data_IF_471384571491
#
_entry.id   IF_471384571491
#
_cell.length_a   1.000
_cell.length_b   1.000
_cell.length_c   1.000
_cell.angle_alpha   90.00
_cell.angle_beta   90.00
_cell.angle_gamma   90.00
#
_symmetry.space_group_name_H-M   'P 1'
#
loop_
_entity.id
_entity.type
_entity.pdbx_description
1 polymer ?
#
# COMPACT_ATOMS: atom_id res chain seq x y z
N UNK A 1 50.51 12.90 -29.10
CA UNK A 1 49.45 13.60 -29.20
C UNK A 1 48.24 12.90 -28.56
N UNK A 2 47.33 12.94 -27.23
CA UNK A 2 46.39 12.39 -27.06
C UNK A 2 45.25 12.51 -27.90
N UNK A 3 44.57 11.18 -27.27
CA UNK A 3 43.24 11.35 -27.86
C UNK A 3 42.27 9.32 -27.11
N UNK A 4 42.14 9.99 -25.72
CA UNK A 4 41.30 9.04 -25.18
C UNK A 4 40.06 8.67 -25.59
N UNK A 5 39.73 7.58 -25.87
CA UNK A 5 38.17 7.38 -26.18
C UNK A 5 38.14 6.54 -24.94
N UNK A 6 37.07 6.66 -23.94
CA UNK A 6 36.37 6.89 -22.69
C UNK A 6 35.00 5.48 -23.48
N UNK A 7 35.04 4.33 -22.91
CA UNK A 7 33.68 4.13 -23.10
C UNK A 7 33.00 4.66 -21.58
N UNK A 8 31.80 4.80 -22.33
CA UNK A 8 30.62 5.26 -21.01
C UNK A 8 30.19 3.80 -20.91
N UNK A 9 31.03 3.70 -19.42
CA UNK A 9 30.40 2.60 -18.85
C UNK A 9 28.94 3.28 -18.38
N UNK A 10 27.52 2.98 -18.80
CA UNK A 10 26.50 3.29 -17.84
C UNK A 10 26.55 2.52 -16.41
N UNK A 11 26.78 3.48 -15.35
CA UNK A 11 26.37 2.80 -14.09
C UNK A 11 24.82 2.81 -13.91
N UNK A 12 24.65 1.20 -14.41
CA UNK A 12 23.13 0.56 -13.89
C UNK A 12 23.55 0.57 -12.34
N UNK A 13 23.37 1.89 -11.46
CA UNK A 13 22.71 1.75 -10.45
C UNK A 13 21.58 1.34 -9.84
N UNK A 14 21.80 -0.13 -10.05
CA UNK A 14 20.46 -0.61 -9.23
C UNK A 14 20.31 -0.59 -8.53
N UNK A 15 19.25 0.62 -7.62
CA UNK A 15 18.49 0.55 -6.66
C UNK A 15 18.14 -1.04 -5.62
N UNK A 16 19.48 -1.04 -5.13
CA UNK A 16 19.29 -2.16 -3.93
C UNK A 16 18.22 -1.91 -3.12
N UNK A 17 16.90 -1.86 -3.20
CA UNK A 17 15.90 -2.05 -2.10
C UNK A 17 16.46 -2.96 -1.42
N UNK A 18 16.62 -2.76 0.15
CA UNK A 18 17.16 -3.93 0.72
C UNK A 18 15.80 -4.11 1.30
N UNK A 19 15.50 -5.72 0.32
CA UNK A 19 14.79 -6.78 0.91
C UNK A 19 15.07 -7.27 2.26
N UNK A 20 14.24 -7.10 3.60
CA UNK A 20 14.98 -7.67 4.37
C UNK A 20 13.73 -8.86 4.29
N UNK A 21 13.99 -10.13 5.51
CA UNK A 21 13.24 -10.53 6.18
C UNK A 21 12.87 -10.38 7.55
N UNK A 22 11.74 -10.71 8.00
CA UNK A 22 10.89 -10.18 8.98
C UNK A 22 10.34 -11.31 9.76
N UNK A 23 10.65 -11.62 10.91
CA UNK A 23 9.69 -12.66 11.87
C UNK A 23 8.61 -12.50 12.46
N UNK A 24 7.71 -13.15 12.46
CA UNK A 24 6.52 -12.60 13.42
C UNK A 24 5.90 -13.83 13.95
N UNK A 25 6.20 -13.90 15.18
CA UNK A 25 4.90 -15.11 15.93
C UNK A 25 3.53 -14.82 16.08
N UNK A 26 2.57 -15.48 15.46
CA UNK A 26 1.60 -15.77 15.32
C UNK A 26 0.72 -17.03 15.66
N UNK A 27 0.53 -16.76 16.67
CA UNK A 27 -0.24 -17.99 17.85
C UNK A 27 0.86 -19.61 17.66
N UNK A 28 1.98 -18.96 18.23
CA UNK A 28 3.17 -20.43 18.66
C UNK A 28 3.79 -20.52 17.38
N UNK A 29 3.77 -20.31 15.92
CA UNK A 29 4.13 -20.03 14.69
C UNK A 29 4.73 -18.91 14.41
N UNK A 30 5.66 -19.32 14.11
CA UNK A 30 7.09 -18.20 13.11
C UNK A 30 6.49 -18.32 11.63
N UNK A 31 5.94 -16.97 11.30
CA UNK A 31 6.43 -16.80 9.96
C UNK A 31 6.97 -15.98 9.19
N UNK A 32 7.57 -16.02 7.91
CA UNK A 32 8.82 -14.95 7.71
C UNK A 32 7.68 -14.51 6.98
N UNK A 33 8.10 -13.25 6.98
CA UNK A 33 7.55 -11.91 6.02
C UNK A 33 8.59 -11.10 5.33
N UNK A 34 8.63 -11.20 3.89
CA UNK A 34 9.88 -9.95 3.12
C UNK A 34 9.11 -8.56 3.60
N UNK A 35 10.21 -7.95 3.76
CA UNK A 35 10.16 -6.49 3.92
C UNK A 35 10.69 -5.80 3.01
N UNK A 36 10.14 -4.80 2.10
CA UNK A 36 10.83 -3.45 1.70
C UNK A 36 10.68 -2.34 1.98
N UNK A 37 12.00 -1.68 2.20
CA UNK A 37 11.57 -0.17 2.16
C UNK A 37 11.35 0.54 1.25
N UNK A 38 10.94 1.89 1.08
CA UNK A 38 10.37 2.60 0.03
C UNK A 38 10.64 3.14 0.30
N UNK A 39 10.15 4.50 1.87
CA UNK A 39 9.93 5.73 1.76
C UNK A 39 9.54 6.76 1.00
N UNK A 40 8.66 6.32 0.28
CA UNK A 40 7.33 7.26 -0.65
C UNK A 40 6.39 8.33 -0.24
N UNK A 41 6.96 9.59 -0.04
CA UNK A 41 5.29 10.09 0.23
C UNK A 41 4.62 10.20 -0.64
N UNK A 42 3.57 10.64 -0.38
CA UNK A 42 2.64 10.28 -1.34
C UNK A 42 2.05 12.60 -1.40
N UNK A 43 1.61 12.51 -2.53
CA UNK A 43 1.60 13.94 -2.86
C UNK A 43 0.06 14.33 -4.08
N UNK A 44 -0.16 15.72 -4.10
CA UNK A 44 -1.13 15.88 -4.88
C UNK A 44 -1.13 15.27 -6.47
N UNK A 45 0.21 15.51 -6.79
CA UNK A 45 0.37 14.75 -8.26
C UNK A 45 -0.27 13.69 -8.58
N UNK A 46 0.05 12.64 -7.14
CA UNK A 46 0.11 11.44 -7.31
C UNK A 46 -1.71 11.17 -7.49
N UNK A 47 -2.54 11.87 -7.38
CA UNK A 47 -4.11 11.39 -7.34
C UNK A 47 -4.78 11.06 -8.08
N UNK A 48 -4.06 11.19 -9.54
CA UNK A 48 -4.52 10.75 -11.14
C UNK A 48 -3.60 9.64 -11.67
N UNK A 49 -2.39 9.12 -10.76
CA UNK A 49 -1.96 8.35 -11.31
C UNK A 49 -1.99 6.59 -10.50
N UNK A 50 -1.68 6.16 -11.20
CA UNK A 50 -1.75 4.20 -10.68
C UNK A 50 -2.10 3.29 -11.41
N UNK A 51 -2.26 2.68 -11.16
CA UNK A 51 -2.34 0.84 -11.87
C UNK A 51 -2.74 -0.41 -11.00
N UNK A 52 -2.73 -1.32 -11.48
CA UNK A 52 -2.51 -2.43 -10.64
C UNK A 52 -1.58 -3.40 -10.92
N UNK A 53 -0.41 -2.68 -11.41
CA UNK A 53 0.94 -3.17 -11.54
C UNK A 53 1.98 -3.76 -10.19
N UNK A 54 1.42 -2.75 -9.03
CA UNK A 54 1.81 -3.18 -7.42
C UNK A 54 0.94 -2.38 -6.90
N UNK A 55 1.08 -3.12 -5.61
CA UNK A 55 0.60 -2.20 -4.30
C UNK A 55 0.49 -0.81 -4.41
N UNK A 56 1.54 -0.04 -4.06
CA UNK A 56 1.66 0.81 -3.80
C UNK A 56 0.67 1.81 -5.69
N UNK A 57 0.68 1.26 -6.66
CA UNK A 57 -0.10 1.96 -7.75
C UNK A 57 -1.53 1.72 -7.80
N UNK A 58 -1.86 0.45 -7.16
CA UNK A 58 -3.08 0.12 -6.92
C UNK A 58 -3.61 1.14 -6.00
N UNK A 59 -2.83 1.46 -5.05
CA UNK A 59 -3.47 2.48 -3.71
C UNK A 59 -3.71 3.78 -4.00
N UNK A 60 -2.83 4.42 -5.35
CA UNK A 60 -3.35 5.66 -5.81
C UNK A 60 -4.49 5.61 -6.74
N UNK A 61 -4.74 4.31 -7.50
CA UNK A 61 -5.78 4.16 -8.54
C UNK A 61 -7.11 4.19 -7.55
N UNK A 62 -6.87 3.46 -6.03
CA UNK A 62 -7.91 2.98 -5.74
C UNK A 62 -8.78 4.28 -4.65
N UNK A 63 -7.35 5.81 -4.00
CA UNK A 63 -7.71 6.23 -3.33
C UNK A 63 -8.50 7.60 -4.51
N UNK A 64 -7.53 7.64 -5.61
CA UNK A 64 -7.99 8.47 -6.55
C UNK A 64 -9.48 8.45 -7.32
N UNK A 65 -9.85 7.43 -7.23
CA UNK A 65 -11.48 7.47 -7.76
C UNK A 65 -11.85 7.79 -6.36
N UNK A 66 -11.65 7.35 -5.35
CA UNK A 66 -12.54 7.62 -4.05
C UNK A 66 -12.42 9.09 -3.77
N UNK A 67 -11.40 9.92 -3.89
CA UNK A 67 -11.46 11.43 -4.15
C UNK A 67 -12.32 11.82 -4.59
N UNK A 68 -12.54 11.11 -6.05
CA UNK A 68 -13.34 11.92 -6.78
C UNK A 68 -14.67 11.24 -6.56
N UNK A 69 -15.11 10.35 -5.48
CA UNK A 69 -16.78 10.09 -5.42
C UNK A 69 -17.06 9.09 -6.35
N UNK A 70 -15.91 8.45 -7.29
CA UNK A 70 -16.40 7.06 -7.68
C UNK A 70 -16.40 5.57 -7.20
N UNK A 71 -16.91 5.55 -6.15
CA UNK A 71 -17.02 4.36 -5.49
C UNK A 71 -17.34 3.00 -6.62
N UNK A 72 -18.02 2.96 -7.68
CA UNK A 72 -17.73 1.93 -8.08
C UNK A 72 -16.88 1.29 -9.12
N UNK A 73 -16.14 2.20 -9.63
CA UNK A 73 -14.99 2.69 -10.01
C UNK A 73 -13.53 1.57 -9.23
N UNK A 74 -13.55 2.62 -8.15
CA UNK A 74 -12.76 1.91 -7.12
C UNK A 74 -12.99 0.89 -6.70
N UNK A 75 -14.19 0.21 -6.10
CA UNK A 75 -14.38 -1.27 -5.49
C UNK A 75 -14.53 -2.52 -6.75
N UNK A 76 -14.18 -1.67 -7.76
CA UNK A 76 -13.76 -3.05 -8.67
C UNK A 76 -12.19 -3.23 -8.60
N UNK A 77 -11.62 -2.49 -7.91
CA UNK A 77 -10.46 -2.80 -7.31
C UNK A 77 -10.32 -3.39 -6.08
N UNK A 78 -11.48 -4.01 -5.56
CA UNK A 78 -11.06 -4.69 -4.38
C UNK A 78 -11.47 -6.23 -4.92
N UNK A 79 -10.81 -7.19 -3.76
CA UNK A 79 -10.94 -8.55 -3.48
C UNK A 79 -12.52 -8.92 -3.82
N UNK A 80 -13.29 -8.01 -2.81
CA UNK A 80 -14.66 -8.36 -2.61
C UNK A 80 -15.21 -6.81 -3.56
N UNK A 81 -15.76 -6.47 -4.42
CA UNK A 81 -16.43 -5.46 -4.58
C UNK A 81 -17.74 -4.68 -3.70
N UNK A 82 -18.01 -5.97 -3.93
CA UNK A 82 -19.68 -6.07 -2.89
C UNK A 82 -19.74 -5.06 -1.60
N UNK A 83 -18.57 -5.99 -1.21
CA UNK A 83 -18.38 -5.33 0.47
C UNK A 83 -17.79 -4.16 0.35
N UNK A 84 -16.68 -4.26 -0.92
CA UNK A 84 -15.96 -2.66 -1.06
C UNK A 84 -17.24 -0.97 -1.16
N UNK A 85 -17.69 -1.17 -1.83
CA UNK A 85 -19.42 -0.84 -2.34
C UNK A 85 -19.88 -0.22 -1.37
N UNK A 86 -20.56 -1.44 -0.09
CA UNK A 86 -21.60 -0.92 0.55
C UNK A 86 -20.54 -0.31 1.66
N UNK A 87 -19.55 -0.87 2.27
CA UNK A 87 -18.89 0.06 3.10
C UNK A 87 -18.61 1.29 2.34
N UNK A 88 -18.06 1.92 1.56
CA UNK A 88 -17.71 3.48 0.82
C UNK A 88 -19.25 3.85 1.05
N UNK A 89 -20.60 3.59 0.38
CA UNK A 89 -21.65 4.33 0.54
C UNK A 89 -21.78 4.39 1.50
N UNK A 90 -22.51 3.64 2.93
CA UNK A 90 -22.33 3.80 4.80
C UNK A 90 -21.30 4.76 4.70
N UNK A 91 -20.00 5.26 4.30
CA UNK A 91 -19.19 6.12 5.07
C UNK A 91 -19.35 7.65 4.19
N UNK A 92 -19.52 7.67 2.91
CA UNK A 92 -19.96 8.39 1.88
C UNK A 92 -21.60 9.21 2.66
N UNK A 93 -22.85 8.08 3.01
CA UNK A 93 -23.87 8.90 3.43
C UNK A 93 -23.91 9.43 5.26
N UNK A 94 -22.77 8.97 6.06
CA UNK A 94 -22.56 9.57 7.45
C UNK A 94 -21.93 10.26 7.27
N UNK A 95 -21.04 10.91 6.08
CA UNK A 95 -20.17 12.51 5.97
C UNK A 95 -20.68 13.35 5.29
N UNK A 96 -21.51 12.82 4.12
CA UNK A 96 -21.97 13.81 2.83
C UNK A 96 -20.75 13.32 2.15
N UNK A 97 -21.33 13.96 0.97
CA UNK A 97 -20.68 13.91 -0.65
C UNK A 97 -19.19 14.24 -0.35
N UNK A 98 -19.44 15.92 -0.35
CA UNK A 98 -18.66 16.67 -0.03
C UNK A 98 -17.36 16.01 0.41
N UNK A 99 -17.78 16.00 1.92
CA UNK A 99 -16.89 15.87 2.84
C UNK A 99 -16.02 14.47 2.57
N UNK A 100 -16.69 13.65 2.48
CA UNK A 100 -16.31 12.23 1.75
C UNK A 100 -14.96 12.50 1.00
N UNK A 101 -15.38 13.43 -0.30
CA UNK A 101 -14.40 13.45 -1.50
C UNK A 101 -13.30 14.20 -0.65
N UNK A 102 -13.19 15.37 -0.03
CA UNK A 102 -12.41 16.00 1.22
C UNK A 102 -11.57 14.88 1.72
N UNK A 103 -12.06 14.06 2.30
CA UNK A 103 -11.45 13.09 3.07
C UNK A 103 -10.56 12.06 2.50
N UNK A 104 -11.34 11.48 1.36
CA UNK A 104 -10.25 10.77 0.30
C UNK A 104 -9.34 10.98 -0.68
N UNK A 105 -9.63 12.64 -0.20
CA UNK A 105 -8.52 13.35 -1.04
C UNK A 105 -7.21 14.12 -0.13
N UNK A 106 -7.20 13.48 1.26
CA UNK A 106 -6.46 14.27 2.17
C UNK A 106 -5.10 12.74 2.29
N UNK A 107 -5.58 11.57 1.69
CA UNK A 107 -4.88 10.71 1.12
C UNK A 107 -3.37 10.97 0.73
N UNK A 108 -3.88 12.18 -0.48
CA UNK A 108 -2.79 12.59 -1.32
C UNK A 108 -2.13 13.52 -0.76
N UNK A 109 -1.46 13.90 0.55
CA UNK A 109 -0.78 14.95 0.90
C UNK A 109 0.05 14.43 1.72
N UNK A 110 1.92 15.31 1.40
CA UNK A 110 3.10 14.58 2.25
C UNK A 110 2.97 14.73 3.50
N UNK A 111 2.00 14.62 4.48
CA UNK A 111 2.08 13.95 5.66
C UNK A 111 1.85 12.68 5.69
N UNK A 112 1.54 11.99 4.43
CA UNK A 112 1.37 10.61 4.34
C UNK A 112 2.51 9.71 4.02
N UNK A 113 3.29 8.96 4.44
CA UNK A 113 4.73 8.42 3.55
C UNK A 113 4.13 6.73 3.51
N UNK A 114 4.40 6.49 2.40
CA UNK A 114 4.84 4.86 2.28
C UNK A 114 6.35 4.41 2.86
N UNK A 115 6.17 4.41 3.82
CA UNK A 115 7.61 3.75 4.59
C UNK A 115 7.74 2.20 4.07
N UNK A 116 6.89 0.97 3.76
CA UNK A 116 7.58 0.38 3.68
C UNK A 116 6.65 -0.58 3.13
N UNK A 117 6.93 -2.40 2.30
CA UNK A 117 6.16 -2.81 1.95
C UNK A 117 6.37 -4.43 2.89
N UNK A 118 5.27 -5.16 3.26
CA UNK A 118 5.55 -6.33 3.64
C UNK A 118 4.91 -7.19 3.09
N UNK A 119 5.82 -8.15 2.57
CA UNK A 119 4.85 -9.63 1.64
C UNK A 119 5.19 -10.52 2.81
N UNK A 120 3.44 -11.40 2.51
CA UNK A 120 3.54 -12.79 2.88
C UNK A 120 2.82 -13.37 1.95
N UNK A 121 3.05 -14.77 1.54
CA UNK A 121 2.47 -15.31 0.28
C UNK A 121 1.83 -14.42 -0.58
N UNK A 122 0.73 -14.60 -1.47
CA UNK A 122 -0.03 -13.47 -2.41
C UNK A 122 -0.14 -12.38 -1.66
N UNK A 123 0.11 -11.82 -0.61
CA UNK A 123 -0.80 -10.84 -0.35
C UNK A 123 0.97 -9.44 0.36
N UNK A 124 0.51 -8.62 0.20
CA UNK A 124 1.45 -7.21 0.57
C UNK A 124 0.85 -6.12 0.90
N UNK A 125 0.79 -5.64 2.31
CA UNK A 125 0.75 -4.96 2.87
C UNK A 125 1.55 -3.33 3.07
N UNK A 126 1.02 -2.10 2.29
CA UNK A 126 1.59 -1.01 2.36
C UNK A 126 1.44 -0.24 4.23
N UNK A 127 2.70 0.01 4.16
CA UNK A 127 2.72 0.58 5.56
C UNK A 127 2.80 2.03 5.40
N UNK A 128 1.45 3.07 5.90
CA UNK A 128 1.28 4.22 5.48
C UNK A 128 1.98 4.84 7.00
N UNK A 129 2.72 5.58 6.84
CA UNK A 129 3.04 6.78 8.13
C UNK A 129 2.27 7.73 7.91
N UNK A 130 1.41 8.02 8.78
CA UNK A 130 0.67 9.08 8.81
C UNK A 130 1.14 10.04 9.94
N UNK A 131 1.01 11.09 10.47
CA UNK A 131 1.32 12.31 11.51
C UNK A 131 1.05 11.63 12.93
N UNK A 132 -0.12 10.91 12.74
CA UNK A 132 -0.95 10.02 14.62
C UNK A 132 -0.01 8.54 14.76
N UNK A 133 -0.09 8.09 13.40
CA UNK A 133 0.14 6.43 13.57
C UNK A 133 0.76 5.96 12.23
N UNK A 134 0.80 4.30 12.29
CA UNK A 134 1.26 3.67 10.84
C UNK A 134 -0.03 3.14 10.57
N UNK A 135 -0.68 3.20 9.39
CA UNK A 135 -1.73 2.25 9.07
C UNK A 135 -1.15 1.25 7.89
N UNK A 136 -1.93 0.63 7.72
CA UNK A 136 -1.49 -0.49 6.56
C UNK A 136 -3.08 -1.14 5.69
N UNK A 137 -2.73 -0.80 4.55
CA UNK A 137 -3.66 -1.56 3.69
C UNK A 137 -2.77 -2.68 2.63
N UNK A 138 -3.83 -3.49 2.92
CA UNK A 138 -3.40 -4.94 2.51
C UNK A 138 -3.88 -4.67 0.97
N UNK A 139 -2.96 -5.47 -0.05
CA UNK A 139 -3.62 -5.78 -1.20
C UNK A 139 -3.31 -7.47 -1.68
N UNK A 140 -3.91 -8.22 -2.70
CA UNK A 140 -3.51 -9.35 -2.64
C UNK A 140 -3.55 -9.63 -4.53
N UNK A 141 -2.42 -9.94 -5.10
CA UNK A 141 -1.74 -9.93 -5.86
C UNK A 141 -2.94 -11.46 -6.71
N UNK A 142 -3.76 -11.11 -7.99
CA UNK A 142 -4.43 -12.42 -8.60
C UNK A 142 -4.00 -11.87 -10.21
N UNK A 143 -4.14 -13.11 -11.12
CA UNK A 143 -3.79 -12.72 -12.52
C UNK A 143 -2.50 -11.46 -12.80
N UNK A 144 -1.43 -11.17 -12.28
CA UNK A 144 -0.42 -10.20 -12.27
C UNK A 144 -0.74 -8.90 -12.07
N UNK A 145 -2.37 -8.88 -11.64
CA UNK A 145 -2.52 -7.36 -10.46
C UNK A 145 -3.06 -7.71 -9.32
N UNK A 146 -2.76 -6.30 -8.45
CA UNK A 146 -3.21 -5.82 -7.13
C UNK A 146 -4.23 -5.43 -7.13
N UNK A 147 -4.94 -6.31 -6.30
CA UNK A 147 -6.32 -6.34 -5.46
C UNK A 147 -6.35 -5.42 -4.08
N UNK A 148 -6.90 -4.28 -3.85
CA UNK A 148 -7.21 -4.24 -2.13
C UNK A 148 -7.93 -5.26 -1.72
N UNK A 149 -7.49 -5.75 -0.45
CA UNK A 149 -7.99 -6.89 0.23
C UNK A 149 -9.30 -5.77 1.17
N UNK A 150 -10.43 -6.55 1.12
CA UNK A 150 -12.26 -5.98 1.65
C UNK A 150 -12.79 -6.82 1.74
N UNK A 151 -13.76 -6.91 2.74
CA UNK A 151 -14.84 -7.71 3.49
C UNK A 151 -14.07 -8.27 4.68
N UNK A 152 -15.19 -9.20 5.48
CA UNK A 152 -15.01 -9.53 6.76
C UNK A 152 -14.08 -10.77 7.16
N UNK A 153 -13.63 -11.73 5.94
CA UNK A 153 -12.44 -12.40 6.40
C UNK A 153 -11.56 -12.68 5.99
N UNK A 154 -10.60 -11.99 6.77
CA UNK A 154 -8.95 -12.26 6.54
C UNK A 154 -8.54 -13.52 6.39
N UNK A 155 -7.60 -13.66 5.51
CA UNK A 155 -6.76 -14.95 5.14
C UNK A 155 -5.37 -14.95 6.59
N UNK A 156 -4.85 -16.08 6.59
CA UNK A 156 -3.97 -16.37 7.51
C UNK A 156 -2.75 -15.10 6.77
N UNK A 157 -2.58 -15.29 6.08
CA UNK A 157 -1.43 -13.84 5.36
C UNK A 157 -2.01 -12.33 5.95
N UNK A 158 -3.17 -12.29 5.51
CA UNK A 158 -3.82 -10.59 6.31
C UNK A 158 -3.70 -10.60 8.28
N UNK A 159 -3.55 -11.62 8.49
CA UNK A 159 -3.27 -11.67 10.35
C UNK A 159 -2.22 -11.76 10.29
N UNK A 160 -1.13 -12.15 9.71
CA UNK A 160 0.25 -12.14 9.93
C UNK A 160 0.77 -10.54 9.73
N UNK A 161 0.16 -10.28 8.71
CA UNK A 161 0.71 -8.38 8.30
C UNK A 161 0.34 -7.71 9.54
N UNK A 162 -1.00 -8.32 10.30
CA UNK A 162 -2.22 -7.64 11.03
C UNK A 162 -1.14 -7.55 12.61
N UNK A 163 -0.26 -8.62 12.66
CA UNK A 163 0.56 -9.30 14.09
C UNK A 163 1.42 -8.05 13.69
N UNK A 164 2.07 -8.25 12.56
CA UNK A 164 3.44 -7.21 11.77
C UNK A 164 3.00 -5.44 12.25
N UNK A 165 2.25 -5.31 11.66
CA UNK A 165 1.59 -4.10 12.07
C UNK A 165 1.80 -3.22 13.13
N UNK A 166 1.07 -4.48 14.03
CA UNK A 166 0.72 -3.73 15.96
C UNK A 166 2.48 -4.02 15.89
N UNK A 167 3.09 -5.17 16.27
CA UNK A 167 4.45 -4.73 16.20
C UNK A 167 5.59 -3.51 15.68
N UNK A 168 4.99 -2.89 14.63
CA UNK A 168 5.41 -1.49 14.38
C UNK A 168 5.07 -0.64 15.13
N UNK A 169 3.90 -0.62 15.11
CA UNK A 169 3.26 1.05 16.55
C UNK A 169 3.83 0.19 17.50
N UNK A 170 3.74 -0.62 18.21
CA UNK A 170 4.49 -0.55 19.31
C UNK A 170 6.60 -0.41 19.65
N UNK A 171 6.75 -0.27 18.14
CA UNK A 171 8.21 0.14 17.93
C UNK A 171 8.89 -1.01 18.18
N UNK A 172 8.65 -2.45 17.83
CA UNK A 172 9.28 -3.70 18.27
C UNK A 172 10.01 -4.23 17.49
N UNK A 173 9.55 -3.50 15.93
CA UNK A 173 9.30 -3.64 14.11
C UNK A 173 10.12 -2.49 13.60
N UNK A 174 11.25 -2.63 13.17
CA UNK A 174 11.50 -1.73 11.95
C UNK A 174 11.73 -2.27 10.97
N UNK A 175 11.41 -0.86 9.78
CA UNK A 175 11.06 -1.45 8.25
C UNK A 175 11.91 -2.31 7.59
#
# INVERSE_FOLDING_TARGET
MNRYWLPLLALLLSALAHAGELIVNVGGKEATIQSRVLDREINEKDRNAGSQASPLDCSLLYYGLLAKGDIEAAAKLATDPAAATSEWNQYRERLGAVDFRKEMAAYFTAKNRVIAELTHGDETMLLVKTPDYTAGQIYRLKDGKYFVVSGRRFSEASKVMGKALNLFNEGKLKP
#
